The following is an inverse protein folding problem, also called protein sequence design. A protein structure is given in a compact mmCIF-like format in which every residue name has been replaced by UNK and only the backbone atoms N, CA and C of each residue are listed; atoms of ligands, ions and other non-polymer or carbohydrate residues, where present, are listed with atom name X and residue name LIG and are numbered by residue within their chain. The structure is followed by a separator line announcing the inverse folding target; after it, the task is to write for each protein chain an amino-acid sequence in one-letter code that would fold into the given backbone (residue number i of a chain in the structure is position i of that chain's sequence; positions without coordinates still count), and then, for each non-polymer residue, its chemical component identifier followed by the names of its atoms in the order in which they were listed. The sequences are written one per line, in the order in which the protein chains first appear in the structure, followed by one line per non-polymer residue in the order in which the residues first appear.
data_IF_107154793056
#
_entry.id   IF_107154793056
#
_cell.length_a   1.000
_cell.length_b   1.000
_cell.length_c   1.000
_cell.angle_alpha   90.00
_cell.angle_beta   90.00
_cell.angle_gamma   90.00
#
_symmetry.space_group_name_H-M   'P 1'
#
loop_
_entity.id
_entity.type
_entity.pdbx_description
1 polymer ?
#
# COMPACT_ATOMS: atom_id res chain seq x y z
N UNK A 1 -5.14 39.21 28.81
CA UNK A 1 -3.50 38.31 29.14
C UNK A 1 -2.09 38.79 29.00
N UNK A 2 -1.68 38.86 30.13
CA UNK A 2 -0.53 38.94 29.91
C UNK A 2 0.80 37.67 29.82
N UNK A 3 1.12 38.09 28.21
CA UNK A 3 2.13 37.13 27.55
C UNK A 3 3.74 36.91 28.12
N UNK A 4 4.35 36.04 27.81
CA UNK A 4 5.61 35.97 28.40
C UNK A 4 6.75 36.06 27.19
N UNK A 5 6.44 36.64 26.44
CA UNK A 5 7.11 36.76 24.91
C UNK A 5 6.39 38.30 24.44
N UNK A 6 7.61 38.90 24.23
CA UNK A 6 7.63 40.55 23.98
C UNK A 6 7.22 40.73 22.39
N UNK A 7 6.67 41.33 21.89
CA UNK A 7 6.22 41.11 20.29
C UNK A 7 7.71 41.34 19.61
N UNK A 8 8.65 41.77 19.90
CA UNK A 8 9.84 41.80 19.52
C UNK A 8 11.01 40.11 19.20
N UNK A 9 10.83 39.82 20.33
CA UNK A 9 11.20 38.19 20.40
C UNK A 9 10.20 37.62 19.37
N UNK A 10 9.10 37.94 19.59
CA UNK A 10 7.96 36.63 18.45
C UNK A 10 8.45 37.25 16.66
N UNK A 11 8.55 38.37 16.33
CA UNK A 11 9.31 38.87 15.48
C UNK A 11 10.69 38.35 14.87
N UNK A 12 11.45 38.14 15.75
CA UNK A 12 13.10 37.28 15.68
C UNK A 12 12.41 36.07 15.61
N UNK A 13 11.89 35.29 16.27
CA UNK A 13 11.65 33.64 15.73
C UNK A 13 10.68 33.65 14.73
N UNK A 14 10.12 34.82 14.26
CA UNK A 14 8.70 34.41 12.94
C UNK A 14 10.17 34.48 11.56
N UNK A 15 11.05 35.62 11.81
CA UNK A 15 12.49 35.45 11.15
C UNK A 15 12.94 34.04 10.61
N UNK A 16 13.50 33.54 11.75
CA UNK A 16 14.05 32.11 11.77
C UNK A 16 12.95 30.76 11.50
N UNK A 17 11.89 31.37 11.84
CA UNK A 17 11.09 30.64 11.30
C UNK A 17 11.01 30.21 9.66
N UNK A 18 10.77 31.65 8.94
CA UNK A 18 10.20 31.67 7.51
C UNK A 18 11.72 30.97 6.74
N UNK A 19 12.75 31.28 7.38
CA UNK A 19 14.10 30.97 6.65
C UNK A 19 14.16 29.52 7.03
N UNK A 20 13.64 28.66 7.84
CA UNK A 20 13.87 27.47 8.26
C UNK A 20 12.68 26.75 6.92
N UNK A 21 11.32 27.15 7.33
CA UNK A 21 10.29 26.64 6.46
C UNK A 21 10.65 26.75 4.61
N UNK A 22 11.44 27.99 4.33
CA UNK A 22 11.55 28.27 3.07
C UNK A 22 12.96 27.05 2.97
N UNK A 23 13.47 26.81 3.34
CA UNK A 23 14.48 25.24 3.02
C UNK A 23 14.12 24.46 3.38
N UNK A 24 12.84 23.87 3.91
CA UNK A 24 11.87 22.71 4.42
C UNK A 24 11.28 22.24 3.00
N UNK A 25 10.33 23.87 2.84
CA UNK A 25 9.57 23.86 1.07
C UNK A 25 11.09 23.55 0.50
N UNK A 26 11.59 23.89 0.13
CA UNK A 26 12.84 23.60 -0.73
C UNK A 26 13.14 21.91 -1.06
N UNK A 27 13.36 20.92 -0.06
CA UNK A 27 13.89 19.99 0.33
C UNK A 27 12.34 19.21 -0.01
N UNK A 28 11.18 20.02 0.81
CA UNK A 28 10.00 19.11 0.86
C UNK A 28 8.96 19.58 0.02
N UNK A 29 9.16 19.81 -1.43
CA UNK A 29 7.79 20.63 -1.64
C UNK A 29 6.26 19.57 -1.71
N UNK A 30 5.46 20.30 -1.05
CA UNK A 30 4.47 19.91 -0.64
C UNK A 30 3.43 18.76 -1.48
N UNK A 31 2.23 18.32 -1.17
CA UNK A 31 1.75 17.39 -1.70
C UNK A 31 2.10 17.13 -3.17
N UNK A 32 2.72 15.67 -3.91
CA UNK A 32 2.95 15.34 -4.99
C UNK A 32 1.35 15.11 -5.58
N UNK A 33 0.61 15.59 -6.77
CA UNK A 33 -0.29 15.11 -7.15
C UNK A 33 -0.47 13.35 -7.72
N UNK A 34 1.42 12.88 -7.76
CA UNK A 34 1.09 11.82 -8.02
C UNK A 34 1.12 11.00 -7.08
N UNK A 35 0.63 9.24 -8.03
CA UNK A 35 -0.27 8.32 -7.19
C UNK A 35 0.67 8.20 -5.90
N UNK A 36 0.28 8.20 -4.59
CA UNK A 36 0.81 7.38 -3.20
C UNK A 36 -0.13 6.10 -2.64
N UNK A 37 0.79 5.06 -2.49
CA UNK A 37 0.09 3.95 -1.99
C UNK A 37 -0.67 4.17 -0.58
N UNK A 38 -1.80 3.77 -0.71
CA UNK A 38 -2.94 3.97 0.67
C UNK A 38 -2.55 2.73 0.99
N UNK A 39 -2.01 1.67 0.59
CA UNK A 39 -2.13 0.02 1.62
C UNK A 39 -0.81 -0.47 1.08
N UNK A 40 0.17 -0.26 2.29
CA UNK A 40 1.36 -1.12 2.56
C UNK A 40 1.62 -2.47 3.12
N UNK A 41 2.23 -3.94 2.57
CA UNK A 41 2.10 -4.73 3.48
C UNK A 41 3.68 -4.59 3.70
N UNK A 42 4.20 -5.35 5.06
CA UNK A 42 5.27 -5.85 5.37
C UNK A 42 5.25 -7.43 5.29
N UNK A 43 6.46 -7.55 4.68
CA UNK A 43 6.93 -9.58 4.81
C UNK A 43 7.79 -9.56 5.34
N UNK A 44 8.13 -10.36 6.09
CA UNK A 44 9.52 -10.95 6.23
C UNK A 44 10.64 -11.46 5.30
N UNK A 45 11.68 -11.01 5.06
CA UNK A 45 12.83 -11.23 3.95
C UNK A 45 13.19 -12.48 3.42
N UNK A 46 13.23 -13.59 4.49
CA UNK A 46 13.29 -14.67 4.24
C UNK A 46 12.14 -15.08 3.54
N UNK A 47 10.83 -14.56 3.25
CA UNK A 47 9.85 -15.25 2.57
C UNK A 47 9.55 -14.51 1.33
N UNK A 48 10.35 -13.48 0.86
CA UNK A 48 10.03 -12.38 0.10
C UNK A 48 10.24 -13.36 -1.38
N UNK A 49 9.26 -12.94 -2.42
CA UNK A 49 9.06 -14.03 -3.50
C UNK A 49 8.91 -12.71 -4.92
N UNK A 50 9.42 -13.07 -5.99
CA UNK A 50 8.58 -11.83 -7.02
C UNK A 50 7.22 -12.11 -7.47
N UNK A 51 6.32 -13.19 -7.01
CA UNK A 51 5.24 -13.13 -7.17
C UNK A 51 4.28 -13.08 -6.05
N UNK A 52 4.89 -12.67 -5.05
CA UNK A 52 3.99 -12.82 -3.74
C UNK A 52 3.34 -12.09 -3.32
N UNK A 53 3.00 -10.48 -4.16
CA UNK A 53 1.52 -9.92 -4.41
C UNK A 53 0.66 -10.99 -4.97
N UNK A 54 0.40 -11.17 -6.42
CA UNK A 54 -0.05 -12.07 -7.33
C UNK A 54 -0.62 -13.40 -5.83
N UNK A 55 -0.06 -14.60 -5.33
CA UNK A 55 -0.31 -14.95 -4.43
C UNK A 55 -1.30 -14.78 -3.34
N UNK A 56 -1.10 -13.10 -2.84
CA UNK A 56 -2.20 -12.47 -1.73
C UNK A 56 -3.10 -12.22 -2.65
N UNK A 57 -2.81 -11.81 -3.93
CA UNK A 57 -4.52 -11.11 -4.28
C UNK A 57 -5.23 -12.80 -4.54
N UNK A 58 -4.72 -13.68 -4.78
CA UNK A 58 -5.52 -15.41 -5.45
C UNK A 58 -6.49 -15.97 -3.72
N UNK A 59 -5.35 -15.15 -2.70
CA UNK A 59 -5.90 -15.77 -1.17
C UNK A 59 -6.90 -14.69 -0.69
N UNK A 60 -6.70 -13.32 -1.21
CA UNK A 60 -8.04 -12.34 -0.67
C UNK A 60 -9.29 -12.54 -1.75
N UNK A 61 -9.05 -12.82 -3.02
CA UNK A 61 -9.84 -12.90 -4.13
C UNK A 61 -11.03 -14.11 -3.32
N UNK A 62 -10.68 -15.57 -3.03
CA UNK A 62 -10.80 -16.66 -2.64
C UNK A 62 -11.62 -15.94 -1.29
N UNK A 63 -10.99 -15.54 -0.39
CA UNK A 63 -11.88 -15.11 0.60
C UNK A 63 -13.03 -13.86 0.44
N UNK A 64 -13.01 -12.95 -0.42
CA UNK A 64 -13.93 -12.00 -0.71
C UNK A 64 -14.77 -13.30 -1.57
N UNK A 65 -14.73 -14.09 -2.71
CA UNK A 65 -15.41 -15.25 -3.14
C UNK A 65 -16.22 -16.18 -1.99
N UNK A 66 -15.74 -16.03 -0.85
CA UNK A 66 -16.52 -17.20 0.11
C UNK A 66 -17.25 -16.67 0.95
N UNK A 67 -16.59 -15.53 1.62
CA UNK A 67 -17.60 -14.28 2.72
C UNK A 67 -18.43 -13.27 2.13
N UNK A 68 -18.14 -12.62 0.78
CA UNK A 68 -18.94 -11.58 -0.06
C UNK A 68 -18.80 -11.46 -1.50
N UNK A 69 -19.50 -13.12 -1.70
CA UNK A 69 -19.15 -13.37 -3.23
C UNK A 69 -20.07 -12.17 -3.91
N UNK A 70 -20.88 -11.03 -3.81
CA UNK A 70 -21.48 -10.34 -4.71
C UNK A 70 -21.94 -9.08 -4.20
N UNK A 71 -22.08 -8.08 -4.78
CA UNK A 71 -22.28 -6.44 -3.92
C UNK A 71 -23.31 -6.22 -3.06
N UNK A 72 -24.07 -7.25 -2.80
CA UNK A 72 -25.15 -6.73 -1.91
C UNK A 72 -24.87 -7.65 -0.30
N UNK A 73 -24.14 -8.55 -0.51
CA UNK A 73 -23.38 -9.04 0.52
C UNK A 73 -22.43 -8.06 1.15
N UNK A 74 -21.45 -8.29 0.06
CA UNK A 74 -20.51 -7.38 0.30
C UNK A 74 -20.76 -5.79 0.77
N UNK A 75 -21.70 -5.08 1.06
CA UNK A 75 -21.98 -4.32 1.25
C UNK A 75 -22.90 -3.91 2.70
N UNK A 76 -23.48 -5.26 2.74
CA UNK A 76 -23.99 -5.51 4.21
C UNK A 76 -22.88 -6.09 5.35
N UNK A 77 -22.07 -7.18 5.01
CA UNK A 77 -20.92 -6.97 5.60
C UNK A 77 -19.99 -6.01 6.37
N UNK A 78 -19.89 -4.95 5.40
CA UNK A 78 -19.11 -4.08 5.29
C UNK A 78 -19.88 -2.58 5.97
N UNK A 79 -20.87 -2.51 5.89
CA UNK A 79 -21.53 -1.81 6.90
C UNK A 79 -21.64 0.23 5.79
N UNK A 80 -21.72 -0.88 4.07
CA UNK A 80 -21.93 0.42 3.65
C UNK A 80 -22.91 1.37 4.05
N UNK A 81 -23.14 2.47 3.52
CA UNK A 81 -24.83 3.43 3.47
C UNK A 81 -25.75 2.72 2.80
N UNK A 82 -26.62 2.54 3.31
CA UNK A 82 -27.89 1.83 2.35
C UNK A 82 -27.72 0.74 2.21
N UNK A 83 -27.07 -0.14 3.01
CA UNK A 83 -26.68 -1.49 2.47
C UNK A 83 -27.96 -2.69 2.67
N UNK A 84 -28.54 -2.14 3.93
CA UNK A 84 -30.19 -2.67 3.85
C UNK A 84 -31.23 -2.29 3.73
N UNK A 85 -31.13 -1.50 2.49
CA UNK A 85 -32.10 -1.21 0.98
C UNK A 85 -31.70 -1.93 -0.12
N UNK A 86 -31.03 -3.07 -0.02
CA UNK A 86 -31.04 -3.44 -1.17
C UNK A 86 -31.63 -4.84 -1.27
N UNK A 87 -32.23 -4.93 -2.53
CA UNK A 87 -33.11 -6.43 -1.78
C UNK A 87 -32.42 -7.68 -1.28
N UNK A 88 -33.06 -8.75 -1.15
CA UNK A 88 -32.85 -10.09 -0.68
C UNK A 88 -33.65 -11.10 -1.63
N UNK A 89 -34.54 -10.46 -2.31
CA UNK A 89 -35.41 -11.26 -3.09
C UNK A 89 -33.86 -11.70 -4.13
N UNK A 90 -33.78 -12.52 -4.73
CA UNK A 90 -32.82 -13.06 -5.91
C UNK A 90 -33.72 -12.26 -7.62
N UNK A 91 -34.88 -12.65 -7.63
CA UNK A 91 -35.55 -11.96 -8.77
C UNK A 91 -35.45 -10.69 -9.38
N UNK A 92 -35.86 -9.78 -8.28
CA UNK A 92 -35.43 -8.28 -7.33
C UNK A 92 -34.00 -7.88 -8.23
N UNK A 93 -33.37 -8.73 -7.04
CA UNK A 93 -31.39 -8.65 -7.55
C UNK A 93 -30.83 -8.93 -8.47
N UNK A 94 -31.65 -10.07 -9.45
CA UNK A 94 -30.91 -10.22 -10.54
C UNK A 94 -31.36 -8.59 -11.51
N UNK A 95 -32.57 -8.40 -11.18
CA UNK A 95 -33.31 -7.24 -12.53
C UNK A 95 -32.27 -6.31 -12.04
N UNK A 96 -31.72 -5.80 -10.67
CA UNK A 96 -31.09 -4.42 -10.43
C UNK A 96 -30.02 -4.76 -11.05
N UNK A 97 -29.26 -5.81 -10.89
CA UNK A 97 -27.81 -6.58 -11.73
C UNK A 97 -27.72 -5.57 -12.54
N UNK A 98 -29.17 -6.74 -13.87
CA UNK A 98 -28.68 -6.57 -15.02
C UNK A 98 -29.33 -4.58 -15.53
N UNK A 99 -29.97 -3.35 -14.75
CA UNK A 99 -29.62 -2.53 -14.78
C UNK A 99 -28.39 -2.00 -14.24
N UNK A 100 -27.78 -2.08 -13.51
CA UNK A 100 -26.84 -1.99 -13.02
C UNK A 100 -25.18 -1.94 -14.02
N UNK A 101 -25.47 -3.18 -14.44
CA UNK A 101 -24.40 -3.39 -16.38
C UNK A 101 -24.48 -2.44 -17.05
N UNK A 102 -25.66 -2.53 -17.68
CA UNK A 102 -26.54 -1.98 -18.77
C UNK A 102 -26.22 0.06 -18.10
N UNK A 103 -26.82 0.64 -17.40
CA UNK A 103 -26.69 1.85 -17.10
C UNK A 103 -26.77 2.25 -15.83
N UNK A 104 -25.62 2.03 -15.21
CA UNK A 104 -25.55 2.49 -14.32
C UNK A 104 -25.59 3.90 -13.66
N UNK A 105 -25.60 4.76 -14.41
CA UNK A 105 -25.63 5.99 -14.11
C UNK A 105 -27.16 6.51 -13.87
N UNK A 106 -28.14 5.58 -14.51
CA UNK A 106 -29.28 6.03 -14.43
C UNK A 106 -29.88 5.29 -12.58
N UNK A 107 -29.32 3.78 -12.27
CA UNK A 107 -29.45 3.84 -11.35
C UNK A 107 -28.61 4.37 -9.86
N UNK A 108 -27.64 4.92 -10.31
CA UNK A 108 -26.74 6.46 -8.90
C UNK A 108 -27.90 7.01 -9.01
N UNK A 109 -28.82 7.50 -10.10
CA UNK A 109 -30.10 8.88 -9.48
C UNK A 109 -30.88 8.00 -8.88
N UNK A 110 -31.56 6.68 -9.22
CA UNK A 110 -32.38 6.46 -8.67
C UNK A 110 -32.41 5.77 -7.02
N UNK A 111 -31.50 4.94 -7.54
CA UNK A 111 -30.92 3.71 -6.11
C UNK A 111 -29.71 3.75 -5.99
N UNK A 112 -29.04 5.15 -5.22
CA UNK A 112 -27.45 4.81 -5.13
C UNK A 112 -27.11 4.14 -4.48
N UNK A 113 -27.64 3.60 -3.13
CA UNK A 113 -26.86 2.62 -2.11
C UNK A 113 -26.69 1.04 -3.29
N UNK A 114 -27.26 0.76 -4.28
CA UNK A 114 -27.33 -0.12 -5.20
C UNK A 114 -25.94 0.24 -6.25
N UNK A 115 -26.03 1.61 -6.60
CA UNK A 115 -24.95 1.86 -7.34
C UNK A 115 -23.65 1.67 -6.57
N UNK A 116 -23.31 2.29 -5.62
CA UNK A 116 -22.27 2.53 -4.46
C UNK A 116 -21.62 1.01 -4.17
N UNK A 117 -22.51 0.23 -3.66
CA UNK A 117 -22.31 -1.27 -3.63
C UNK A 117 -21.54 -2.01 -5.04
N UNK A 118 -21.97 -1.94 -5.87
CA UNK A 118 -21.76 -2.43 -7.35
C UNK A 118 -20.93 -1.71 -7.40
N UNK A 119 -20.38 -0.36 -7.61
CA UNK A 119 -18.86 -0.20 -8.27
C UNK A 119 -18.03 -0.52 -7.51
N UNK A 120 -17.85 -0.07 -6.01
CA UNK A 120 -17.10 -0.83 -4.86
C UNK A 120 -16.71 -2.05 -5.33
N UNK A 121 -17.49 -3.25 -5.01
CA UNK A 121 -17.16 -4.13 -5.10
C UNK A 121 -16.71 -4.39 -6.30
N UNK A 122 -16.58 -3.92 -7.44
CA UNK A 122 -16.51 -4.39 -8.94
C UNK A 122 -14.82 -3.65 -8.86
N UNK A 123 -14.80 -2.78 -8.32
CA UNK A 123 -13.61 -2.01 -8.09
C UNK A 123 -12.41 -2.71 -7.20
N UNK A 124 -13.15 -3.11 -5.86
CA UNK A 124 -12.42 -3.80 -4.83
C UNK A 124 -11.82 -5.41 -5.91
N UNK A 125 -12.74 -6.20 -6.35
CA UNK A 125 -12.34 -7.51 -7.35
C UNK A 125 -11.33 -6.98 -8.83
N UNK A 126 -11.40 -6.54 -9.08
CA UNK A 126 -10.33 -5.74 -10.38
C UNK A 126 -9.50 -5.28 -9.66
N UNK A 127 -9.18 -4.79 -7.98
CA UNK A 127 -7.76 -4.35 -7.61
C UNK A 127 -7.08 -5.38 -6.93
N UNK A 128 -8.05 -6.40 -6.32
CA UNK A 128 -7.31 -7.58 -6.12
C UNK A 128 -6.68 -8.81 -7.54
N UNK A 129 -7.50 -8.25 -8.45
CA UNK A 129 -6.87 -9.36 -9.64
C UNK A 129 -5.58 -8.60 -10.46
N UNK A 130 -5.28 -7.02 -10.14
CA UNK A 130 -4.55 -6.77 -11.28
C UNK A 130 -3.15 -6.24 -9.90
N UNK A 131 -3.75 -5.30 -9.00
CA UNK A 131 -3.01 -5.32 -8.25
C UNK A 131 -3.38 -4.96 -6.11
N UNK A 132 -3.14 -6.48 -6.05
CA UNK A 132 -3.26 -6.61 -4.96
C UNK A 132 -3.01 -5.97 -3.64
N UNK A 133 -1.61 -5.97 -3.92
CA UNK A 133 -0.87 -4.90 -2.78
C UNK A 133 -0.29 -3.86 -3.66
N UNK A 134 -0.60 -2.34 -3.15
CA UNK A 134 0.33 -1.47 -3.74
C UNK A 134 1.73 -1.23 -3.88
N UNK A 135 1.83 -1.45 -2.21
CA UNK A 135 3.30 -1.18 -1.76
C UNK A 135 3.67 -2.41 -0.78
N UNK A 136 4.90 -3.10 -1.51
CA UNK A 136 5.57 -4.05 -0.72
C UNK A 136 6.68 -3.61 -0.18
N UNK A 137 6.67 -4.28 1.32
CA UNK A 137 7.89 -3.51 2.26
C UNK A 137 8.67 -4.89 2.33
N UNK A 138 9.83 -5.03 1.93
CA UNK A 138 10.55 -6.38 2.69
C UNK A 138 11.41 -6.27 3.58
N UNK A 139 10.82 -7.03 4.54
CA UNK A 139 11.35 -6.68 5.67
C UNK A 139 12.35 -6.90 6.41
N UNK A 140 13.24 -6.56 7.21
CA UNK A 140 14.47 -7.08 7.99
C UNK A 140 14.63 -6.53 9.62
N UNK A 141 13.56 -6.02 10.20
CA UNK A 141 12.92 -5.48 10.97
C UNK A 141 12.18 -6.33 11.98
N UNK A 142 11.18 -6.15 12.84
CA UNK A 142 10.37 -7.02 12.97
C UNK A 142 9.87 -8.23 12.52
N UNK A 143 9.08 -8.57 11.56
CA UNK A 143 8.44 -9.15 10.91
C UNK A 143 9.82 -10.20 9.99
N UNK A 144 11.45 -10.34 10.15
CA UNK A 144 11.77 -11.23 10.14
C UNK A 144 12.59 -11.73 11.21
N UNK A 145 13.08 -10.69 12.41
CA UNK A 145 13.31 -11.19 13.09
C UNK A 145 14.96 -10.84 13.58
N UNK A 146 15.19 -11.93 14.47
CA UNK A 146 16.78 -11.94 14.92
C UNK A 146 17.32 -12.89 14.11
N UNK A 147 17.99 -12.88 13.11
CA UNK A 147 19.06 -13.90 13.00
C UNK A 147 20.92 -13.54 12.84
N UNK A 148 21.51 -14.72 12.76
CA UNK A 148 23.08 -14.28 12.40
C UNK A 148 23.20 -13.79 11.28
N UNK A 149 24.16 -13.04 11.38
CA UNK A 149 24.71 -12.18 10.33
C UNK A 149 24.86 -12.92 8.97
N UNK A 150 25.37 -14.30 9.02
CA UNK A 150 25.74 -14.92 7.23
C UNK A 150 24.01 -15.29 7.00
N UNK A 151 23.59 -15.14 7.53
CA UNK A 151 21.92 -16.01 7.38
C UNK A 151 21.47 -14.68 6.54
N UNK A 152 21.48 -13.46 7.57
CA UNK A 152 20.50 -12.09 6.99
C UNK A 152 21.28 -11.73 5.40
N UNK A 153 22.83 -11.79 5.60
CA UNK A 153 23.33 -11.36 4.41
C UNK A 153 22.68 -12.43 2.94
N UNK A 154 22.93 -13.75 3.57
CA UNK A 154 21.93 -14.43 2.40
C UNK A 154 21.08 -14.19 2.17
N UNK A 155 19.68 -13.65 2.74
CA UNK A 155 18.62 -13.39 2.54
C UNK A 155 18.76 -12.20 1.82
N UNK A 156 19.69 -11.07 2.22
CA UNK A 156 20.30 -9.62 1.55
C UNK A 156 19.96 -10.02 -0.60
N UNK A 157 20.88 -10.80 0.03
CA UNK A 157 21.01 -10.98 -1.87
C UNK A 157 19.96 -11.85 -2.40
N UNK A 158 19.24 -12.79 -1.93
CA UNK A 158 18.17 -14.03 -2.41
C UNK A 158 17.08 -12.80 -2.84
N UNK A 159 16.61 -11.62 -1.85
CA UNK A 159 15.83 -10.39 -1.70
C UNK A 159 15.56 -9.80 -2.89
N UNK A 160 17.48 -9.58 -3.45
CA UNK A 160 17.47 -8.67 -4.79
C UNK A 160 17.80 -9.67 -5.87
N UNK A 161 17.78 -10.47 -5.54
CA UNK A 161 17.66 -11.33 -6.79
C UNK A 161 15.91 -11.72 -7.46
N UNK A 162 15.40 -11.99 -6.17
CA UNK A 162 13.85 -12.15 -6.48
C UNK A 162 13.05 -10.72 -6.98
N UNK A 163 13.77 -9.51 -6.78
CA UNK A 163 13.09 -8.00 -6.88
C UNK A 163 13.29 -7.96 -8.79
N UNK A 164 14.66 -8.66 -8.66
CA UNK A 164 15.84 -8.47 -10.36
C UNK A 164 14.87 -9.22 -11.16
N UNK A 165 14.65 -10.54 -10.68
CA UNK A 165 13.12 -11.41 -11.18
C UNK A 165 12.09 -10.72 -11.38
N UNK A 166 11.28 -10.24 -10.65
CA UNK A 166 10.32 -9.11 -10.46
C UNK A 166 10.31 -8.29 -11.65
N UNK A 167 11.52 -7.56 -11.78
CA UNK A 167 11.50 -6.32 -12.37
C UNK A 167 11.23 -6.79 -13.85
N UNK A 168 12.15 -7.91 -14.22
CA UNK A 168 12.03 -8.51 -15.55
C UNK A 168 10.75 -9.01 -16.15
N UNK A 169 10.18 -9.66 -14.72
CA UNK A 169 9.15 -10.48 -15.17
C UNK A 169 7.36 -10.04 -15.35
N UNK A 170 7.75 -8.16 -15.09
CA UNK A 170 6.86 -7.62 -14.43
C UNK A 170 5.22 -8.17 -13.80
N UNK A 171 6.21 -8.51 -12.64
CA UNK A 171 5.32 -9.00 -11.54
C UNK A 171 4.94 -8.28 -9.92
N UNK A 172 5.85 -7.21 -9.87
CA UNK A 172 5.74 -6.76 -8.70
C UNK A 172 5.12 -5.46 -8.09
N UNK A 173 4.67 -5.46 -7.43
CA UNK A 173 3.90 -4.26 -7.00
C UNK A 173 4.46 -2.68 -7.40
N UNK A 174 3.18 -2.18 -7.60
CA UNK A 174 3.65 -0.74 -8.36
C UNK A 174 4.85 -0.01 -6.78
N UNK A 175 4.51 -0.31 -5.56
CA UNK A 175 5.53 0.80 -5.06
C UNK A 175 6.35 -1.10 -4.05
N UNK A 176 7.47 -0.96 -4.30
CA UNK A 176 8.68 -1.95 -3.73
C UNK A 176 9.68 -1.11 -2.76
N UNK A 177 9.75 -1.27 -1.74
CA UNK A 177 11.08 -0.88 -0.89
C UNK A 177 11.33 -2.30 0.68
N UNK A 178 12.08 -1.82 0.58
CA UNK A 178 13.50 -2.85 1.68
C UNK A 178 13.19 -1.51 3.13
N UNK A 179 13.05 -2.65 4.25
CA UNK A 179 12.56 -2.00 5.64
C UNK A 179 13.96 -2.78 6.64
N UNK A 180 14.57 -1.86 6.74
CA UNK A 180 16.18 -2.26 7.03
C UNK A 180 15.95 -2.18 8.79
N UNK A 181 16.98 -2.70 9.88
CA UNK A 181 16.53 -2.14 10.99
C UNK A 181 17.55 -1.17 11.34
N UNK A 182 16.65 -0.07 12.51
CA UNK A 182 17.63 0.80 12.88
C UNK A 182 18.23 1.10 12.91
N UNK A 183 18.80 2.57 12.87
CA UNK A 183 20.25 2.95 13.08
C UNK A 183 20.85 3.59 14.68
N UNK A 184 20.21 3.01 15.26
CA UNK A 184 21.00 2.63 16.65
C UNK A 184 22.11 1.96 17.08
N UNK A 185 22.87 2.14 17.90
CA UNK A 185 24.32 2.31 18.29
C UNK A 185 24.10 0.35 17.91
N UNK A 186 23.45 -0.41 18.12
CA UNK A 186 23.14 -1.75 18.29
C UNK A 186 23.15 -2.33 17.35
N UNK A 187 22.15 -1.52 16.01
CA UNK A 187 21.78 -1.84 14.85
C UNK A 187 23.16 -1.60 13.73
N UNK A 188 23.33 -0.70 13.72
CA UNK A 188 23.65 0.58 12.58
C UNK A 188 24.26 -0.46 11.64
N UNK A 189 25.64 -1.03 12.42
CA UNK A 189 26.64 -1.87 11.40
C UNK A 189 26.18 -3.01 10.49
N UNK A 190 24.74 -3.60 11.26
CA UNK A 190 24.40 -4.81 10.24
C UNK A 190 23.19 -3.63 9.65
N UNK A 191 22.34 -3.14 9.83
CA UNK A 191 21.62 -2.65 8.78
C UNK A 191 21.93 -1.40 7.74
N UNK A 192 23.48 -0.94 7.95
CA UNK A 192 24.16 -0.57 6.60
C UNK A 192 24.82 -1.74 5.56
N UNK A 193 25.09 -2.57 6.48
CA UNK A 193 25.76 -3.91 5.77
C UNK A 193 24.56 -4.45 4.81
N UNK A 194 23.35 -4.49 5.17
CA UNK A 194 22.04 -4.98 4.71
C UNK A 194 21.74 -4.77 3.33
N UNK A 195 21.86 -3.26 4.11
CA UNK A 195 21.34 -2.18 2.73
C UNK A 195 22.66 -1.75 2.07
N UNK A 196 23.67 -2.22 1.83
CA UNK A 196 24.81 -2.15 1.21
C UNK A 196 24.70 -3.44 0.09
N UNK A 197 24.75 -4.65 0.50
CA UNK A 197 24.40 -6.40 -0.12
C UNK A 197 22.96 -6.16 -0.89
N UNK A 198 21.71 -5.50 -0.59
CA UNK A 198 20.65 -5.63 -1.56
C UNK A 198 20.94 -4.79 -2.48
N UNK A 199 21.21 -3.47 -2.23
CA UNK A 199 21.67 -2.35 -3.36
C UNK A 199 22.25 -2.87 -4.29
N UNK A 200 23.68 -3.25 -3.81
CA UNK A 200 24.67 -3.65 -4.49
C UNK A 200 24.23 -4.86 -5.43
N UNK A 201 23.80 -5.34 -5.24
CA UNK A 201 23.21 -6.77 -5.84
C UNK A 201 22.30 -6.75 -6.59
N UNK A 202 21.63 -5.78 -6.43
CA UNK A 202 20.26 -5.66 -7.26
C UNK A 202 20.99 -4.70 -8.39
N UNK A 203 21.68 -3.70 -8.40
CA UNK A 203 22.29 -3.49 -9.28
C UNK A 203 23.27 -4.22 -10.19
N UNK A 204 24.07 -5.02 -9.94
CA UNK A 204 24.42 -5.71 -10.32
C UNK A 204 23.45 -6.57 -11.63
N UNK A 205 22.21 -7.06 -11.15
CA UNK A 205 21.47 -7.78 -11.64
C UNK A 205 20.69 -6.57 -12.77
N UNK A 206 20.53 -5.68 -12.24
CA UNK A 206 19.60 -4.87 -13.46
C UNK A 206 20.26 -4.12 -13.99
N UNK A 207 21.62 -3.92 -14.03
CA UNK A 207 22.49 -2.75 -14.71
C UNK A 207 22.49 -1.31 -14.13
N UNK A 208 21.97 -1.42 -13.00
CA UNK A 208 21.71 0.01 -11.92
C UNK A 208 20.79 0.79 -13.26
N UNK A 209 19.77 0.32 -13.64
CA UNK A 209 18.59 0.30 -14.18
C UNK A 209 17.30 0.01 -13.05
#
# INVERSE_FOLDING_TARGET
MKLTLTPDELNAYYGELHEANAAFKGHYPADSSDRQPVHTVYGGANLFKAGFAAKLGEVALKTLETYAPNYHVFARVLGLPGAETLPSNPIELDSLTRALESNPEQVREIKQAAWLAFTVYNRVVKKLRSEPIEDNRIDFEDGYGNRPDDEEDGHAVAAADEVARGMSENVLSPFLGIRIKTFSDECKVRSIRTLDIFLTRLAEKTGSR
#
